data_IF_094623091384
#
_entry.id   IF_094623091384
#
_cell.length_a   1.000
_cell.length_b   1.000
_cell.length_c   1.000
_cell.angle_alpha   90.00
_cell.angle_beta   90.00
_cell.angle_gamma   90.00
#
_symmetry.space_group_name_H-M   'P 1'
#
loop_
_entity.id
_entity.type
_entity.pdbx_description
1 polymer ?
#
# COMPACT_ATOMS: atom_id res chain seq x y z
N UNK A 1 -27.41 -7.58 -5.35
CA UNK A 1 -27.09 -7.85 -4.24
C UNK A 1 -26.44 -5.75 -3.71
N UNK A 2 -27.44 -5.11 -2.92
CA UNK A 2 -26.96 -4.25 -2.75
C UNK A 2 -25.78 -3.57 -1.58
N UNK A 3 -24.94 -3.03 -1.94
CA UNK A 3 -24.09 -2.70 -0.55
C UNK A 3 -24.65 -1.78 -0.06
N UNK A 4 -24.32 -1.95 1.37
CA UNK A 4 -24.53 -1.63 3.07
C UNK A 4 -23.86 -0.18 2.85
N UNK A 5 -24.35 0.85 2.62
CA UNK A 5 -23.82 2.45 3.34
C UNK A 5 -23.68 2.49 5.02
N UNK A 6 -22.36 2.46 5.27
CA UNK A 6 -22.25 3.36 6.91
C UNK A 6 -22.17 4.55 6.29
N UNK A 7 -23.30 5.73 6.54
CA UNK A 7 -22.91 7.26 6.16
C UNK A 7 -22.03 7.64 7.67
N UNK A 8 -20.58 8.03 7.72
CA UNK A 8 -19.92 9.05 8.43
C UNK A 8 -20.24 10.07 7.81
N UNK A 9 -21.55 11.65 8.51
CA UNK A 9 -21.87 12.75 8.29
C UNK A 9 -20.47 13.91 8.09
N UNK A 10 -19.32 14.17 7.21
CA UNK A 10 -18.73 14.61 6.48
C UNK A 10 -18.51 14.69 5.11
N UNK A 11 -18.72 15.71 4.06
CA UNK A 11 -18.72 15.28 2.80
C UNK A 11 -17.55 15.13 2.03
N UNK A 12 -16.75 15.23 2.50
CA UNK A 12 -15.44 14.72 2.33
C UNK A 12 -13.94 13.56 2.12
N UNK A 13 -14.69 12.86 3.00
CA UNK A 13 -14.12 11.07 3.40
C UNK A 13 -14.31 10.77 2.05
N UNK A 14 -13.41 10.72 0.63
CA UNK A 14 -13.75 10.24 -0.45
C UNK A 14 -12.69 8.58 -0.34
N UNK A 15 -13.31 7.70 0.24
CA UNK A 15 -12.61 6.53 0.05
C UNK A 15 -13.09 5.71 -1.28
N UNK A 16 -11.71 5.78 -1.81
CA UNK A 16 -11.51 4.72 -3.38
C UNK A 16 -11.06 3.53 -2.71
N UNK A 17 -11.77 2.39 -3.12
CA UNK A 17 -11.46 1.53 -3.14
C UNK A 17 -11.66 0.89 -4.79
N UNK A 18 -10.35 1.11 -5.72
CA UNK A 18 -10.36 0.80 -6.70
C UNK A 18 -8.48 0.90 -7.89
N UNK A 19 -8.20 -0.59 -7.87
CA UNK A 19 -7.26 -0.53 -9.58
C UNK A 19 -6.08 -0.06 -9.21
N UNK A 20 -5.17 -1.09 -9.23
CA UNK A 20 -3.80 -1.43 -8.98
C UNK A 20 -3.14 -0.22 -10.45
N UNK A 21 -3.88 0.38 -10.81
CA UNK A 21 -3.83 1.42 -11.64
C UNK A 21 -3.30 2.86 -11.61
N UNK A 22 -2.12 3.54 -11.18
CA UNK A 22 -2.28 4.91 -11.24
C UNK A 22 -2.54 5.76 -9.59
N UNK A 23 -1.44 5.72 -8.81
CA UNK A 23 -1.65 6.26 -7.31
C UNK A 23 -1.73 7.52 -7.83
N UNK A 24 -2.38 8.43 -7.14
CA UNK A 24 -2.04 9.93 -6.70
C UNK A 24 -1.70 9.92 -5.05
N UNK A 25 -0.53 11.26 -4.20
CA UNK A 25 -0.54 10.96 -3.55
C UNK A 25 -1.82 12.01 -3.16
N UNK A 26 -2.41 11.38 -1.84
CA UNK A 26 -3.41 12.46 -1.56
C UNK A 26 -2.98 12.46 -0.54
N UNK A 27 -3.62 13.78 -0.07
CA UNK A 27 -3.02 14.42 1.42
C UNK A 27 -4.68 14.39 1.55
N UNK A 28 -5.20 14.26 3.00
CA UNK A 28 -6.50 14.32 3.32
C UNK A 28 -6.27 14.95 4.84
N UNK A 29 -7.29 16.14 4.49
CA UNK A 29 -7.16 17.37 5.69
C UNK A 29 -7.98 17.17 6.46
N UNK A 30 -8.04 16.87 7.71
CA UNK A 30 -8.82 16.49 9.01
C UNK A 30 -9.47 17.77 9.41
N UNK A 31 -10.66 18.12 10.10
CA UNK A 31 -10.93 19.03 10.69
C UNK A 31 -10.19 19.45 12.12
N UNK A 32 -9.45 18.40 12.33
CA UNK A 32 -8.05 18.33 13.77
C UNK A 32 -7.03 19.19 13.28
N UNK A 33 -6.61 20.08 11.98
CA UNK A 33 -5.39 19.97 11.33
C UNK A 33 -4.75 18.92 11.38
N UNK A 34 -4.87 17.98 10.91
CA UNK A 34 -3.95 16.85 10.83
C UNK A 34 -3.94 16.52 9.31
N UNK A 35 -2.51 16.02 8.85
CA UNK A 35 -2.48 15.59 7.52
C UNK A 35 -2.16 14.58 7.51
N UNK A 36 -3.53 13.57 6.67
CA UNK A 36 -2.30 12.28 6.60
C UNK A 36 -2.02 11.92 4.57
N UNK A 37 -1.04 11.62 4.80
CA UNK A 37 0.27 11.04 3.78
C UNK A 37 -0.54 10.09 3.29
N UNK A 38 -0.96 9.27 2.57
CA UNK A 38 -0.90 8.41 1.42
C UNK A 38 -0.85 8.47 0.50
N UNK A 39 0.56 7.73 -0.46
CA UNK A 39 1.16 7.16 -1.34
C UNK A 39 1.96 6.11 -1.57
N UNK A 40 2.11 5.35 -2.85
CA UNK A 40 2.76 4.64 -3.51
C UNK A 40 4.23 4.98 -4.22
N UNK A 41 5.38 4.32 -3.68
CA UNK A 41 6.08 4.93 -4.23
C UNK A 41 6.62 5.02 -6.03
N UNK A 42 6.41 5.43 -6.70
CA UNK A 42 6.62 5.89 -8.10
C UNK A 42 8.28 6.61 -8.39
N UNK A 43 8.69 6.25 -9.63
CA UNK A 43 9.55 6.55 -10.27
C UNK A 43 9.19 7.48 -11.50
N UNK A 44 9.85 8.66 -11.36
CA UNK A 44 9.56 9.85 -12.61
C UNK A 44 8.61 9.43 -13.60
N UNK A 45 7.23 9.64 -12.88
CA UNK A 45 6.16 9.23 -14.04
C UNK A 45 5.91 8.32 -15.41
N UNK A 46 7.13 7.06 -14.87
CA UNK A 46 6.55 5.94 -15.68
C UNK A 46 5.98 5.16 -14.58
N UNK A 47 5.06 4.59 -15.84
CA UNK A 47 4.13 3.83 -14.85
C UNK A 47 5.15 2.05 -14.48
N UNK A 48 4.74 1.50 -13.44
CA UNK A 48 5.91 0.42 -13.05
C UNK A 48 5.30 -0.66 -13.49
N UNK A 49 4.31 -0.69 -14.22
CA UNK A 49 3.79 -1.94 -15.18
C UNK A 49 4.11 -1.23 -16.67
N UNK A 50 4.80 -2.25 -17.14
CA UNK A 50 5.49 -1.87 -18.96
C UNK A 50 4.60 -3.16 -19.67
N UNK A 51 4.28 -2.79 -21.25
CA UNK A 51 3.95 -3.89 -21.83
C UNK A 51 5.35 -4.88 -22.42
N UNK A 52 4.85 -6.12 -22.28
CA UNK A 52 6.14 -6.92 -23.35
C UNK A 52 5.90 -7.25 -24.66
N UNK A 53 6.97 -7.15 -24.89
CA UNK A 53 7.11 -7.65 -26.52
C UNK A 53 6.46 -9.49 -26.79
N UNK A 54 6.12 -9.66 -28.06
CA UNK A 54 6.41 -10.78 -28.37
C UNK A 54 7.24 -11.67 -28.05
N UNK A 55 8.73 -11.11 -28.27
CA UNK A 55 10.00 -11.64 -28.59
C UNK A 55 10.07 -12.35 -27.08
N UNK A 56 9.97 -11.21 -26.25
CA UNK A 56 9.82 -11.70 -24.51
C UNK A 56 9.26 -12.41 -24.00
N UNK A 57 7.84 -12.83 -24.54
CA UNK A 57 7.12 -13.82 -24.26
C UNK A 57 7.50 -14.96 -24.72
N UNK A 58 8.07 -15.21 -25.88
CA UNK A 58 8.49 -16.23 -26.19
C UNK A 58 9.63 -16.56 -25.93
N UNK A 59 10.79 -15.97 -25.86
CA UNK A 59 11.82 -16.36 -24.63
C UNK A 59 11.56 -16.75 -23.40
N UNK A 60 9.99 -16.24 -22.80
CA UNK A 60 9.74 -16.63 -20.94
C UNK A 60 9.55 -17.60 -21.25
N UNK A 61 8.42 -18.12 -22.31
CA UNK A 61 8.02 -19.85 -22.54
C UNK A 61 9.23 -20.60 -22.82
N UNK A 62 10.03 -20.29 -23.95
CA UNK A 62 11.25 -21.43 -24.27
C UNK A 62 12.38 -21.74 -23.02
N UNK A 63 12.04 -20.33 -21.88
CA UNK A 63 13.18 -20.86 -20.58
C UNK A 63 12.43 -21.30 -20.32
N UNK A 64 10.74 -21.09 -19.33
CA UNK A 64 10.26 -22.06 -18.44
C UNK A 64 9.77 -23.22 -19.12
N UNK A 65 9.70 -23.53 -20.26
CA UNK A 65 9.48 -25.11 -20.37
C UNK A 65 10.52 -25.71 -19.99
N UNK A 66 11.80 -25.46 -20.01
CA UNK A 66 13.07 -26.38 -20.07
C UNK A 66 13.20 -26.18 -18.04
N UNK A 67 12.80 -25.64 -17.14
CA UNK A 67 12.87 -25.62 -15.93
C UNK A 67 11.78 -25.96 -15.07
N UNK A 68 10.52 -25.56 -15.67
CA UNK A 68 9.50 -25.56 -15.17
C UNK A 68 8.50 -27.09 -14.96
N UNK A 69 7.75 -27.60 -14.34
CA UNK A 69 6.52 -28.55 -14.26
C UNK A 69 5.70 -27.90 -15.82
N UNK A 70 5.39 -29.46 -16.27
CA UNK A 70 4.37 -28.81 -17.66
C UNK A 70 3.19 -28.71 -16.69
N UNK A 71 2.49 -28.52 -15.71
CA UNK A 71 1.62 -28.12 -15.41
C UNK A 71 1.55 -26.75 -15.00
N UNK A 72 2.47 -25.77 -14.49
CA UNK A 72 2.63 -24.50 -14.53
C UNK A 72 2.96 -24.02 -15.71
N UNK A 73 3.66 -24.98 -16.85
CA UNK A 73 4.51 -23.83 -17.97
C UNK A 73 2.39 -23.59 -18.66
N UNK A 74 1.58 -24.80 -18.67
CA UNK A 74 0.21 -24.70 -18.81
C UNK A 74 -0.69 -23.53 -18.24
N UNK A 75 0.00 -23.38 -17.36
CA UNK A 75 -0.48 -21.71 -16.80
C UNK A 75 -0.26 -20.69 -17.27
N UNK A 76 1.00 -20.58 -17.19
CA UNK A 76 2.19 -19.71 -18.27
C UNK A 76 1.32 -19.51 -19.61
N UNK A 77 1.01 -20.47 -20.24
CA UNK A 77 1.04 -20.19 -21.74
C UNK A 77 -0.70 -20.21 -21.81
N UNK A 78 -1.48 -20.25 -20.51
CA UNK A 78 -2.49 -19.42 -20.97
C UNK A 78 -2.80 -18.20 -20.16
N UNK A 79 -1.80 -17.26 -20.10
CA UNK A 79 -1.85 -15.88 -19.64
C UNK A 79 -0.86 -15.54 -21.01
N UNK A 80 -2.36 -14.73 -21.95
CA UNK A 80 -2.47 -13.86 -23.15
C UNK A 80 -1.66 -13.36 -22.90
N UNK A 81 -1.70 -12.16 -22.46
CA UNK A 81 -1.56 -10.54 -22.74
C UNK A 81 -0.95 -10.34 -21.28
N UNK A 82 0.57 -10.90 -20.70
CA UNK A 82 1.35 -10.58 -19.51
C UNK A 82 2.15 -9.64 -19.58
N UNK A 83 2.32 -8.79 -18.75
CA UNK A 83 3.02 -7.38 -18.58
C UNK A 83 4.45 -7.66 -17.26
N UNK A 84 4.62 -6.72 -17.25
CA UNK A 84 6.06 -6.34 -16.55
C UNK A 84 6.05 -6.14 -15.16
N UNK A 85 5.63 -5.66 -14.12
CA UNK A 85 5.74 -5.35 -13.30
C UNK A 85 7.04 -4.91 -12.19
N UNK A 86 7.73 -3.80 -11.95
CA UNK A 86 8.98 -3.94 -11.66
C UNK A 86 8.33 -4.05 -10.08
N UNK A 87 9.20 -4.90 -8.88
CA UNK A 87 8.64 -4.70 -7.76
C UNK A 87 9.98 -3.90 -6.46
N UNK A 88 8.89 -2.86 -5.56
CA UNK A 88 10.15 -2.74 -4.91
C UNK A 88 9.49 -2.04 -3.92
N UNK A 89 11.17 -2.31 -2.43
CA UNK A 89 10.39 -1.86 -1.24
C UNK A 89 11.15 -0.99 -0.44
N UNK A 90 11.07 -0.73 0.40
CA UNK A 90 12.18 0.23 1.62
C UNK A 90 12.86 -0.38 2.42
N UNK A 91 13.66 0.55 3.47
CA UNK A 91 13.82 0.17 4.59
C UNK A 91 12.75 1.04 5.35
N UNK A 92 12.41 -0.18 6.72
CA UNK A 92 12.21 0.35 7.65
C UNK A 92 12.25 2.17 8.56
N UNK A 93 11.22 2.81 8.05
CA UNK A 93 11.21 4.04 8.93
C UNK A 93 11.48 4.14 10.42
N UNK A 94 12.52 5.26 10.87
CA UNK A 94 12.47 5.65 12.05
C UNK A 94 11.37 6.47 12.78
N UNK A 95 10.74 7.18 12.02
CA UNK A 95 9.31 7.86 12.39
C UNK A 95 8.09 7.80 11.51
N UNK A 96 6.89 8.16 11.64
CA UNK A 96 5.65 8.39 11.38
C UNK A 96 5.30 9.28 11.01
N UNK A 97 5.60 10.21 11.72
CA UNK A 97 4.91 11.43 12.34
C UNK A 97 5.93 12.48 12.69
N UNK A 98 5.35 13.72 11.72
CA UNK A 98 6.09 15.01 11.84
C UNK A 98 5.42 16.09 12.36
N UNK A 99 5.22 16.73 13.55
CA UNK A 99 4.03 17.71 13.80
C UNK A 99 2.82 17.49 13.37
N UNK A 100 2.08 17.97 12.53
CA UNK A 100 0.25 17.00 12.03
C UNK A 100 0.63 16.67 11.11
N UNK A 101 1.74 15.70 10.16
CA UNK A 101 1.39 15.15 9.33
C UNK A 101 1.81 13.49 9.69
N UNK A 102 0.77 12.86 9.06
CA UNK A 102 1.06 11.12 9.77
C UNK A 102 1.38 10.37 8.18
N UNK A 103 2.33 9.46 8.03
CA UNK A 103 2.24 8.65 7.32
C UNK A 103 1.64 7.55 7.11
N UNK A 104 1.01 7.05 6.81
CA UNK A 104 -0.06 5.61 6.68
C UNK A 104 0.07 4.44 5.54
N UNK A 105 0.00 3.55 5.24
CA UNK A 105 -0.04 2.52 4.21
C UNK A 105 1.24 2.46 3.55
N UNK A 106 1.30 2.44 2.47
CA UNK A 106 2.45 1.92 1.61
C UNK A 106 3.64 2.87 1.97
N UNK A 107 3.47 4.27 2.27
CA UNK A 107 4.41 5.02 2.23
C UNK A 107 5.15 4.62 3.81
N UNK A 108 3.82 4.19 4.84
CA UNK A 108 4.78 3.74 6.24
C UNK A 108 5.40 2.65 5.88
N UNK A 109 4.85 1.74 4.97
CA UNK A 109 5.35 0.51 5.39
C UNK A 109 5.59 -0.20 3.84
N UNK A 110 6.75 -0.03 3.23
CA UNK A 110 6.78 -0.40 1.89
C UNK A 110 7.48 -1.50 1.66
N UNK A 111 6.26 -2.86 1.56
CA UNK A 111 6.73 -4.28 1.04
C UNK A 111 6.47 -4.77 0.07
N UNK A 112 7.44 -5.95 -0.37
CA UNK A 112 6.99 -6.38 -1.46
C UNK A 112 5.73 -7.15 -1.75
N UNK A 113 5.34 -7.60 -2.39
CA UNK A 113 3.83 -8.32 -2.09
C UNK A 113 3.96 -9.77 -2.13
N UNK A 114 5.07 -10.34 -1.58
CA UNK A 114 5.08 -11.97 -1.39
C UNK A 114 4.04 -12.53 0.23
N UNK A 115 4.17 -11.27 1.19
CA UNK A 115 3.23 -11.54 1.73
C UNK A 115 1.85 -10.99 2.39
N UNK A 116 1.62 -10.62 0.76
CA UNK A 116 0.08 -9.81 0.64
C UNK A 116 -0.64 -9.40 1.73
N UNK A 117 0.46 -8.89 2.81
CA UNK A 117 -0.32 -7.95 4.11
C UNK A 117 -0.44 -6.34 3.90
N UNK A 118 0.17 -5.57 2.75
CA UNK A 118 -0.05 -4.29 2.51
C UNK A 118 -1.39 -3.48 2.91
N UNK A 119 -2.40 -3.84 2.55
CA UNK A 119 -3.98 -3.75 2.20
C UNK A 119 -4.12 -3.53 3.66
N UNK A 120 -4.24 -4.82 4.41
CA UNK A 120 -4.53 -5.16 5.54
C UNK A 120 -4.00 -4.18 6.72
N UNK A 121 -2.25 -4.05 6.71
CA UNK A 121 -1.34 -2.87 7.21
C UNK A 121 -2.53 -1.82 7.28
N UNK A 122 -2.52 -0.70 5.97
CA UNK A 122 -2.87 0.34 6.06
C UNK A 122 -4.75 -0.08 6.91
N UNK A 123 -5.35 -0.58 6.67
CA UNK A 123 -6.72 -0.71 7.16
C UNK A 123 -6.67 -0.64 8.57
N UNK A 124 -5.32 -1.27 8.91
CA UNK A 124 -4.85 -1.15 10.62
C UNK A 124 -4.05 0.22 11.15
N UNK A 125 -3.81 0.73 10.18
CA UNK A 125 -3.21 1.85 10.54
C UNK A 125 -3.98 2.97 10.89
N UNK A 126 -4.78 3.17 9.46
CA UNK A 126 -6.30 3.91 9.79
C UNK A 126 -6.97 3.58 11.31
N UNK A 127 -7.32 2.16 11.29
CA UNK A 127 -8.31 1.86 12.57
C UNK A 127 -7.09 2.39 13.96
N UNK A 128 -6.01 2.16 14.30
CA UNK A 128 -4.89 2.16 15.33
C UNK A 128 -5.15 4.13 15.73
N UNK A 129 -5.13 4.41 14.18
CA UNK A 129 -5.17 6.28 14.56
C UNK A 129 -6.52 6.82 14.95
N UNK A 130 -7.30 6.39 13.92
CA UNK A 130 -8.37 6.71 14.82
C UNK A 130 -9.13 6.18 16.29
N UNK A 131 -8.50 5.31 16.65
CA UNK A 131 -8.75 5.51 18.16
C UNK A 131 -8.03 6.21 18.81
N UNK A 132 -7.06 6.12 18.56
CA UNK A 132 -5.47 7.41 19.05
C UNK A 132 -6.31 8.83 19.03
N UNK A 133 -6.77 9.06 18.29
CA UNK A 133 -7.39 10.65 18.03
C UNK A 133 -8.63 10.36 18.77
N UNK A 134 -9.61 9.26 18.89
CA UNK A 134 -10.63 9.41 19.94
C UNK A 134 -10.21 9.60 21.46
N UNK A 135 -8.93 8.59 21.89
CA UNK A 135 -8.25 8.30 22.96
C UNK A 135 -8.82 9.72 23.34
N UNK A 136 -7.52 10.92 22.97
CA UNK A 136 -7.02 12.35 23.31
C UNK A 136 -7.56 13.50 22.76
N UNK A 137 -8.70 12.98 21.77
CA UNK A 137 -8.93 14.12 21.40
C UNK A 137 -7.94 15.44 20.40
N UNK A 138 -8.66 16.09 19.53
CA UNK A 138 -7.72 16.76 18.46
C UNK A 138 -7.25 17.78 19.54
N UNK A 139 -7.45 18.03 20.69
CA UNK A 139 -6.63 19.39 21.67
C UNK A 139 -5.40 18.79 21.67
N UNK A 140 -5.29 17.32 21.75
CA UNK A 140 -3.97 16.75 22.05
C UNK A 140 -3.32 15.86 21.31
N UNK A 141 -3.46 16.34 19.93
CA UNK A 141 -3.29 15.63 18.50
C UNK A 141 -1.81 15.31 18.88
N UNK A 142 -0.88 15.92 19.32
CA UNK A 142 0.45 15.38 19.36
C UNK A 142 0.69 13.89 20.43
N UNK A 143 -0.15 14.21 21.43
CA UNK A 143 -0.11 12.48 22.22
C UNK A 143 -0.61 11.40 21.39
N UNK A 144 -1.96 11.85 20.38
CA UNK A 144 -2.03 10.71 19.92
C UNK A 144 -1.57 10.25 18.53
N UNK A 145 -0.74 11.29 17.99
CA UNK A 145 0.21 10.75 17.21
C UNK A 145 1.05 9.78 17.65
N UNK A 146 1.52 10.14 18.99
CA UNK A 146 2.85 9.65 19.57
C UNK A 146 2.19 8.02 20.07
N UNK A 147 1.46 7.91 20.61
CA UNK A 147 0.03 6.80 20.89
C UNK A 147 0.38 5.77 19.40
N UNK A 148 -0.23 6.43 18.70
CA UNK A 148 0.41 5.79 17.09
C UNK A 148 1.53 5.03 16.77
N UNK A 149 2.41 5.98 16.47
CA UNK A 149 3.52 5.66 16.52
C UNK A 149 4.31 4.50 17.21
N UNK A 150 4.19 4.60 18.29
CA UNK A 150 4.55 3.45 19.87
C UNK A 150 3.73 2.26 19.14
N UNK A 151 2.39 2.54 18.72
CA UNK A 151 1.76 0.86 18.51
C UNK A 151 1.90 0.38 16.96
N UNK A 152 2.49 1.01 16.13
CA UNK A 152 2.44 1.05 14.46
C UNK A 152 3.75 0.50 14.29
N UNK A 153 4.72 1.44 14.37
CA UNK A 153 6.05 1.33 13.83
C UNK A 153 6.86 0.22 13.97
N UNK A 154 6.66 -1.00 15.48
CA UNK A 154 7.36 -1.59 15.65
C UNK A 154 6.80 -2.63 14.87
N UNK A 155 5.36 -2.69 14.41
CA UNK A 155 5.00 -3.54 14.03
C UNK A 155 5.41 -3.62 12.24
N UNK A 156 5.14 -2.23 11.66
CA UNK A 156 5.16 -1.95 9.97
C UNK A 156 6.78 -1.94 9.82
N UNK A 157 7.76 -2.01 10.67
CA UNK A 157 8.64 -2.01 10.81
C UNK A 157 9.24 -3.44 10.61
N UNK A 158 8.37 -4.61 11.31
CA UNK A 158 9.16 -6.11 11.63
C UNK A 158 8.17 -6.74 9.71
N UNK A 159 6.89 -5.92 9.29
CA UNK A 159 6.85 -6.56 8.27
C UNK A 159 7.40 -5.96 7.16
N UNK A 160 7.60 -5.17 7.32
CA UNK A 160 8.54 -4.37 6.20
C UNK A 160 9.94 -5.82 5.53
N UNK A 161 10.65 -6.11 7.25
CA UNK A 161 11.94 -7.06 6.69
C UNK A 161 11.25 -8.17 6.57
N UNK A 162 10.30 -8.88 6.57
CA UNK A 162 10.03 -9.96 6.90
C UNK A 162 8.90 -10.17 5.26
N UNK A 163 8.68 -9.45 4.43
CA UNK A 163 7.94 -9.68 3.08
C UNK A 163 9.58 -9.33 2.08
N UNK A 164 10.65 -9.43 2.11
CA UNK A 164 11.81 -9.75 2.00
C UNK A 164 11.84 -11.39 1.92
#
# INVERSE_FOLDING_TARGET
>A
MSPCFLAAGSPEAMFFLGGIVSCQMRIIFDSADCIFAFGTKTFQGTSVTMKVSSDMIQKMHQEAEKVWTPELFKVLKETKKPFLNVIYDGEPLGETFWDNVVLVGDVAHPTTPHCLRSTNMSILDVAVLGKCLEKFGAEKLRLALEEYQFIRLPVTSKQVLHAR
#
